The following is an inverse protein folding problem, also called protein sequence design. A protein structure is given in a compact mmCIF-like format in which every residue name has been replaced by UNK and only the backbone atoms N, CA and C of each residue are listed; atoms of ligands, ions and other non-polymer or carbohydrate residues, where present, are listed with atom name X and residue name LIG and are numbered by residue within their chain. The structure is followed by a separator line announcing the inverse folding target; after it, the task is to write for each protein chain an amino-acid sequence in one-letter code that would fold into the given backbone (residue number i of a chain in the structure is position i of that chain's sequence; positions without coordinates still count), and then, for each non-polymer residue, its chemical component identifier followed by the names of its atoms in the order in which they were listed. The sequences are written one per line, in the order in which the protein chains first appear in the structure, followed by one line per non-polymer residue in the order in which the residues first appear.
data_IF_651786533252
#
_entry.id   IF_651786533252
#
_cell.length_a   1.000
_cell.length_b   1.000
_cell.length_c   1.000
_cell.angle_alpha   90.00
_cell.angle_beta   90.00
_cell.angle_gamma   90.00
#
_symmetry.space_group_name_H-M   'P 1'
#
loop_
_entity.id
_entity.type
_entity.pdbx_description
1 polymer ?
#
# COMPACT_ATOMS: atom_id res chain seq x y z
N UNK A 1 18.11 -18.29 -33.79
CA UNK A 1 16.73 -17.51 -33.43
C UNK A 1 15.93 -16.82 -33.74
N UNK A 2 14.45 -17.06 -33.70
CA UNK A 2 13.71 -16.53 -34.68
C UNK A 2 13.75 -14.70 -34.29
N UNK A 3 13.32 -13.91 -34.71
CA UNK A 3 13.47 -12.80 -34.23
C UNK A 3 11.97 -12.43 -33.71
N UNK A 4 11.19 -12.96 -33.82
CA UNK A 4 9.54 -13.05 -33.28
C UNK A 4 9.94 -13.81 -31.32
N UNK A 5 10.97 -14.57 -31.47
CA UNK A 5 11.51 -15.28 -30.47
C UNK A 5 12.25 -14.26 -29.14
N UNK A 6 12.95 -13.60 -29.82
CA UNK A 6 13.86 -12.37 -29.18
C UNK A 6 12.95 -11.35 -29.21
N UNK A 7 11.97 -10.80 -29.67
CA UNK A 7 11.05 -10.21 -29.69
C UNK A 7 9.62 -10.58 -28.23
N UNK A 8 9.65 -11.26 -28.76
CA UNK A 8 8.64 -12.22 -27.44
C UNK A 8 9.50 -12.21 -25.63
N UNK A 9 10.49 -12.30 -25.54
CA UNK A 9 11.25 -12.63 -24.70
C UNK A 9 11.45 -10.81 -24.51
N UNK A 10 12.32 -10.12 -25.21
CA UNK A 10 12.06 -8.78 -24.79
C UNK A 10 10.71 -7.72 -23.96
N UNK A 11 9.41 -8.17 -24.54
CA UNK A 11 8.38 -7.98 -23.68
C UNK A 11 8.15 -8.70 -22.64
N UNK A 12 8.58 -9.91 -22.52
CA UNK A 12 8.50 -10.76 -21.42
C UNK A 12 9.60 -10.14 -20.12
N UNK A 13 10.62 -9.85 -20.41
CA UNK A 13 11.37 -9.17 -19.57
C UNK A 13 11.04 -7.75 -19.20
N UNK A 14 10.51 -6.71 -19.96
CA UNK A 14 9.98 -5.83 -19.46
C UNK A 14 8.07 -5.91 -18.55
N UNK A 15 7.95 -6.98 -18.86
CA UNK A 15 6.96 -7.93 -18.14
C UNK A 15 6.89 -8.13 -16.31
N UNK A 16 8.20 -8.98 -16.60
CA UNK A 16 8.76 -9.07 -15.63
C UNK A 16 9.48 -8.10 -14.89
N UNK A 17 10.24 -7.31 -14.94
CA UNK A 17 10.41 -5.86 -14.07
C UNK A 17 9.26 -4.84 -14.32
N UNK A 18 8.38 -5.08 -14.93
CA UNK A 18 6.95 -4.73 -13.74
C UNK A 18 6.42 -5.00 -12.60
N UNK A 19 6.73 -6.55 -12.50
CA UNK A 19 6.72 -7.22 -10.87
C UNK A 19 7.60 -6.78 -9.97
N UNK A 20 8.74 -6.06 -10.46
CA UNK A 20 9.80 -5.73 -9.71
C UNK A 20 9.48 -3.79 -9.35
N UNK A 21 8.47 -3.54 -9.85
CA UNK A 21 7.97 -2.15 -9.89
C UNK A 21 8.59 -0.80 -10.73
N UNK A 22 8.87 -1.90 -11.88
CA UNK A 22 9.40 -0.83 -12.99
C UNK A 22 8.26 -0.07 -13.75
N UNK A 23 8.23 0.75 -14.56
CA UNK A 23 7.55 0.71 -15.66
C UNK A 23 8.68 0.89 -17.49
N UNK A 24 9.81 1.41 -17.07
CA UNK A 24 10.44 0.82 -17.97
C UNK A 24 11.68 0.43 -17.36
N UNK A 25 12.76 -0.08 -18.32
CA UNK A 25 14.02 -0.56 -18.29
C UNK A 25 15.23 0.64 -19.01
N UNK A 26 16.62 0.85 -18.73
CA UNK A 26 17.58 1.46 -19.45
C UNK A 26 17.74 0.83 -20.45
N UNK A 27 17.73 0.81 -22.16
CA UNK A 27 18.03 -0.12 -23.07
C UNK A 27 19.00 -0.83 -22.48
N UNK A 28 19.97 -0.44 -22.22
CA UNK A 28 21.47 -1.48 -21.77
C UNK A 28 21.19 -2.48 -20.59
N UNK A 29 20.55 -2.49 -19.78
CA UNK A 29 19.70 -3.60 -18.76
C UNK A 29 18.51 -4.22 -19.32
N UNK A 30 18.18 -3.71 -20.17
CA UNK A 30 16.92 -4.46 -21.14
C UNK A 30 17.57 -5.14 -22.05
N UNK A 31 18.98 -5.13 -22.72
CA UNK A 31 19.46 -6.25 -23.33
C UNK A 31 20.01 -6.91 -22.73
N UNK A 32 20.80 -6.70 -21.72
CA UNK A 32 21.70 -7.22 -20.98
C UNK A 32 20.51 -8.55 -20.16
N UNK A 33 20.02 -8.20 -19.47
CA UNK A 33 18.73 -9.27 -18.96
C UNK A 33 17.88 -9.92 -20.00
N UNK A 34 18.27 -9.72 -21.46
CA UNK A 34 17.49 -10.43 -22.71
C UNK A 34 17.78 -11.28 -23.06
N UNK A 35 19.76 -10.93 -22.89
CA UNK A 35 20.63 -11.51 -23.46
C UNK A 35 20.90 -12.60 -22.66
N UNK A 36 21.04 -12.70 -21.28
CA UNK A 36 21.28 -13.62 -20.28
C UNK A 36 19.96 -14.20 -20.39
N UNK A 37 18.85 -14.28 -20.47
CA UNK A 37 17.19 -15.22 -20.72
C UNK A 37 17.99 -16.20 -21.92
N UNK A 38 18.01 -15.42 -23.32
CA UNK A 38 18.25 -16.25 -23.97
C UNK A 38 19.75 -16.70 -24.95
N UNK A 39 20.73 -16.53 -23.93
CA UNK A 39 21.72 -16.61 -24.04
C UNK A 39 22.32 -16.41 -25.34
N UNK A 40 21.91 -15.57 -26.06
CA UNK A 40 22.50 -15.03 -27.63
C UNK A 40 23.20 -13.17 -27.70
N UNK A 41 23.83 -12.94 -28.41
CA UNK A 41 24.58 -11.43 -28.73
C UNK A 41 23.35 -10.31 -28.49
N UNK A 42 24.22 -8.94 -27.69
CA UNK A 42 23.62 -8.14 -27.45
C UNK A 42 22.61 -7.66 -28.64
N UNK A 43 23.61 -7.50 -29.83
CA UNK A 43 23.38 -7.15 -31.29
C UNK A 43 22.26 -7.53 -31.59
N UNK A 44 21.89 -8.97 -31.47
CA UNK A 44 20.83 -9.40 -32.02
C UNK A 44 19.60 -8.95 -31.21
N UNK A 45 19.78 -8.54 -30.49
CA UNK A 45 18.67 -8.27 -29.42
C UNK A 45 17.92 -6.50 -29.91
N UNK A 46 19.11 -5.93 -29.68
CA UNK A 46 19.02 -4.42 -30.13
C UNK A 46 18.77 -4.10 -31.62
N UNK A 47 18.74 -4.88 -32.64
CA UNK A 47 18.02 -5.23 -33.71
C UNK A 47 16.78 -5.07 -33.76
N UNK A 48 16.11 -5.73 -32.87
CA UNK A 48 14.47 -5.81 -32.99
C UNK A 48 13.94 -4.22 -31.52
N UNK A 49 14.61 -3.67 -31.15
CA UNK A 49 13.91 -2.67 -31.11
C UNK A 49 13.15 -1.82 -31.74
N UNK A 50 13.81 -1.22 -32.84
CA UNK A 50 13.34 -0.32 -33.98
C UNK A 50 11.92 -0.95 -34.38
N UNK A 51 11.79 -2.87 -34.83
CA UNK A 51 10.88 -3.10 -35.09
C UNK A 51 9.16 -3.18 -33.71
N UNK A 52 9.96 -3.51 -32.66
CA UNK A 52 8.93 -3.37 -31.67
C UNK A 52 8.07 -2.15 -31.65
N UNK A 53 9.09 -0.94 -31.45
CA UNK A 53 9.00 0.31 -31.89
C UNK A 53 7.74 0.70 -33.12
N UNK A 54 7.98 0.26 -33.93
CA UNK A 54 6.71 0.40 -35.18
C UNK A 54 5.71 -0.70 -34.80
N UNK A 55 5.58 -1.03 -34.28
CA UNK A 55 5.15 -2.46 -33.92
C UNK A 55 3.87 -2.23 -32.85
N UNK A 56 4.54 -0.72 -32.50
CA UNK A 56 3.70 -0.04 -30.97
C UNK A 56 4.09 -0.63 -29.77
N UNK A 57 4.52 -1.89 -30.04
CA UNK A 57 4.98 -3.02 -28.30
C UNK A 57 5.51 -2.05 -27.19
N UNK A 58 6.26 -1.02 -28.09
CA UNK A 58 7.70 -0.82 -27.08
C UNK A 58 8.00 1.08 -27.25
N UNK A 59 8.12 2.00 -26.35
CA UNK A 59 8.32 3.52 -26.44
C UNK A 59 9.66 3.81 -26.01
N UNK A 60 10.31 3.79 -27.04
CA UNK A 60 11.49 4.04 -26.81
C UNK A 60 12.12 5.92 -27.05
N UNK A 61 12.21 6.54 -25.26
CA UNK A 61 12.30 7.63 -24.57
C UNK A 61 14.02 8.09 -24.31
N UNK A 62 14.12 8.94 -24.85
CA UNK A 62 15.55 9.39 -24.82
C UNK A 62 15.28 10.73 -23.30
N UNK A 63 16.26 10.37 -22.45
CA UNK A 63 16.52 10.78 -21.08
C UNK A 63 17.81 11.47 -20.51
N UNK A 64 18.72 12.20 -20.90
CA UNK A 64 19.99 12.55 -20.95
C UNK A 64 20.26 11.63 -22.16
N UNK A 65 21.43 10.87 -21.58
CA UNK A 65 22.38 10.03 -21.99
C UNK A 65 21.88 8.99 -22.39
N UNK A 66 20.77 8.33 -21.76
CA UNK A 66 20.08 6.76 -21.61
C UNK A 66 18.60 7.29 -22.26
N UNK A 67 18.53 5.62 -23.07
CA UNK A 67 17.09 4.99 -23.58
C UNK A 67 16.54 4.37 -22.66
N UNK A 68 15.28 5.21 -22.48
CA UNK A 68 14.33 4.50 -21.63
C UNK A 68 13.35 3.67 -22.46
N UNK A 69 13.36 2.54 -22.36
CA UNK A 69 12.13 1.03 -23.02
C UNK A 69 10.87 1.19 -22.41
N UNK A 70 10.18 1.48 -22.76
CA UNK A 70 8.54 1.26 -22.20
C UNK A 70 7.79 0.07 -22.94
N UNK A 71 7.29 -0.75 -22.19
CA UNK A 71 5.67 -1.19 -22.45
C UNK A 71 5.10 -0.16 -23.13
N UNK A 72 4.33 -0.25 -24.06
CA UNK A 72 3.80 0.69 -24.79
C UNK A 72 2.63 0.92 -23.76
N UNK A 73 1.49 -0.60 -23.03
CA UNK A 73 0.74 0.35 -21.81
C UNK A 73 1.19 1.28 -21.03
N UNK A 74 2.53 0.72 -20.46
CA UNK A 74 3.16 1.88 -19.16
C UNK A 74 3.05 3.27 -19.71
N UNK A 75 3.62 3.21 -20.78
CA UNK A 75 4.16 4.60 -21.33
C UNK A 75 2.48 5.26 -21.50
N UNK A 76 1.48 5.28 -22.54
CA UNK A 76 0.53 5.87 -22.19
C UNK A 76 -0.65 5.57 -21.12
N UNK A 77 -0.24 4.16 -20.01
CA UNK A 77 -1.00 4.83 -18.69
C UNK A 77 -0.36 5.98 -17.95
N UNK A 78 1.29 6.40 -18.03
CA UNK A 78 1.61 7.33 -17.30
C UNK A 78 1.34 9.03 -17.88
N UNK A 79 1.34 9.15 -18.87
CA UNK A 79 0.92 10.23 -20.23
C UNK A 79 -0.80 10.17 -19.77
N UNK A 80 -1.19 9.19 -19.67
CA UNK A 80 -2.73 9.36 -19.31
C UNK A 80 -3.19 9.88 -17.88
N UNK A 81 -2.35 9.29 -16.86
CA UNK A 81 -2.40 9.77 -15.89
C UNK A 81 -2.14 11.22 -15.33
N UNK A 82 -0.99 11.74 -16.45
CA UNK A 82 -0.22 13.14 -16.40
C UNK A 82 -1.21 13.91 -16.76
N UNK A 83 -1.77 13.65 -17.63
CA UNK A 83 -3.13 14.11 -18.33
C UNK A 83 -4.14 14.61 -17.87
N UNK A 84 -4.71 13.60 -17.14
CA UNK A 84 -5.99 13.33 -16.08
C UNK A 84 -5.63 14.37 -14.85
N UNK A 85 -4.31 14.48 -14.14
CA UNK A 85 -4.04 15.12 -13.14
C UNK A 85 -3.99 16.55 -13.07
N UNK A 86 -3.41 17.18 -14.54
CA UNK A 86 -3.67 18.48 -15.15
C UNK A 86 -5.00 18.70 -15.35
N UNK A 87 -6.25 17.97 -15.85
CA UNK A 87 -7.31 18.68 -15.85
C UNK A 87 -8.12 18.86 -14.76
N UNK A 88 -7.31 17.62 -13.51
CA UNK A 88 -8.16 18.31 -12.34
C UNK A 88 -7.60 19.24 -11.75
N UNK A 89 -6.54 19.85 -12.00
CA UNK A 89 -5.98 21.07 -11.28
C UNK A 89 -6.57 22.35 -11.87
N UNK A 90 -7.25 22.45 -11.29
CA UNK A 90 -8.54 23.54 -11.84
C UNK A 90 -8.33 24.45 -10.03
N UNK A 91 -8.21 26.03 -10.67
CA UNK A 91 -7.66 26.93 -9.60
C UNK A 91 -9.19 27.77 -9.49
N UNK A 92 -9.29 27.82 -7.96
CA UNK A 92 -10.35 28.46 -7.76
C UNK A 92 -10.04 29.88 -6.63
N UNK A 93 -10.91 30.62 -7.05
CA UNK A 93 -10.78 32.07 -6.75
C UNK A 93 -11.27 32.49 -4.80
N UNK A 94 -10.33 31.93 -3.73
CA UNK A 94 -11.02 31.96 -2.54
C UNK A 94 -10.31 33.27 -1.92
N UNK A 95 -10.75 34.30 -1.21
CA UNK A 95 -9.72 34.97 -0.48
C UNK A 95 -9.09 34.44 0.59
N UNK A 96 -8.11 34.81 0.91
CA UNK A 96 -7.43 34.63 2.40
C UNK A 96 -8.01 34.58 3.69
N UNK A 97 -8.42 35.55 3.63
CA UNK A 97 -9.00 36.21 4.97
C UNK A 97 -10.28 34.93 5.42
N UNK A 98 -11.13 34.71 3.84
CA UNK A 98 -12.11 33.55 4.66
C UNK A 98 -11.63 32.35 4.85
N UNK A 99 -10.45 31.96 4.02
CA UNK A 99 -9.88 30.67 4.47
C UNK A 99 -9.64 30.91 6.07
N UNK A 100 -8.68 31.60 6.21
CA UNK A 100 -8.07 32.32 7.94
C UNK A 100 -9.15 32.03 8.72
N UNK A 101 -10.29 33.03 8.64
CA UNK A 101 -11.47 32.80 9.32
C UNK A 101 -11.63 31.44 9.47
N UNK A 102 -12.45 31.09 8.66
CA UNK A 102 -13.56 29.53 8.59
C UNK A 102 -11.88 28.22 9.58
N UNK A 103 -10.38 28.74 9.25
CA UNK A 103 -9.25 27.73 9.89
C UNK A 103 -9.52 28.17 11.62
N UNK A 104 -9.61 29.12 11.42
CA UNK A 104 -9.69 30.00 13.40
C UNK A 104 -10.94 29.38 14.14
N UNK A 105 -12.31 29.24 13.07
CA UNK A 105 -13.40 29.02 13.68
C UNK A 105 -13.27 27.20 14.41
N UNK A 106 -12.55 26.76 13.21
CA UNK A 106 -12.31 24.82 13.18
C UNK A 106 -11.54 25.14 14.01
N UNK A 107 -10.36 25.66 14.75
CA UNK A 107 -9.36 25.53 16.04
C UNK A 107 -10.05 26.00 17.00
N UNK A 108 -10.96 27.09 16.85
CA UNK A 108 -11.91 27.35 18.42
C UNK A 108 -12.66 25.71 18.70
N UNK A 109 -13.33 25.63 17.69
CA UNK A 109 -14.36 24.47 17.91
C UNK A 109 -13.21 23.14 18.46
N UNK A 110 -12.19 22.36 17.69
CA UNK A 110 -11.89 21.66 18.14
C UNK A 110 -10.60 21.34 19.16
N UNK A 111 -10.14 22.79 19.73
CA UNK A 111 -9.44 23.22 20.88
C UNK A 111 -7.87 22.99 20.07
N UNK A 112 -7.12 22.81 18.54
CA UNK A 112 -6.29 22.36 18.29
C UNK A 112 -5.22 23.67 17.34
N UNK A 113 -4.76 24.00 17.53
CA UNK A 113 -4.07 25.12 16.55
C UNK A 113 -2.91 24.48 15.83
N UNK A 114 -3.08 24.75 14.54
CA UNK A 114 -2.34 24.07 13.32
C UNK A 114 -0.98 25.22 13.28
N UNK A 115 -0.02 25.04 12.83
CA UNK A 115 0.69 25.37 12.21
C UNK A 115 0.76 26.09 10.66
N UNK A 116 2.04 26.63 10.77
CA UNK A 116 2.21 27.88 9.40
C UNK A 116 1.85 26.15 8.20
N UNK A 117 2.27 25.30 7.62
CA UNK A 117 2.57 24.30 6.81
C UNK A 117 0.64 24.01 6.90
N UNK A 118 0.55 23.43 8.02
CA UNK A 118 -0.73 22.83 7.99
C UNK A 118 -2.19 23.89 7.69
N UNK A 119 -1.86 25.27 7.77
CA UNK A 119 -2.68 25.99 7.55
C UNK A 119 -2.46 26.58 6.28
N UNK A 120 -1.26 25.73 5.25
CA UNK A 120 -0.88 26.29 4.02
C UNK A 120 -1.87 24.93 3.50
N UNK A 121 -1.38 24.14 3.76
CA UNK A 121 -2.29 23.06 3.52
C UNK A 121 -3.56 23.05 3.30
N UNK A 122 -4.14 23.52 3.80
CA UNK A 122 -5.70 23.78 3.92
C UNK A 122 -6.50 24.79 3.35
N UNK A 123 -5.28 25.98 3.08
CA UNK A 123 -5.45 27.17 2.12
C UNK A 123 -5.19 26.59 0.18
N UNK A 124 -4.64 25.56 -0.09
CA UNK A 124 -3.80 24.87 -1.18
C UNK A 124 -4.80 24.13 -1.50
N UNK A 125 -5.82 23.55 -0.49
CA UNK A 125 -6.59 22.29 -0.42
C UNK A 125 -8.20 23.06 -1.48
N UNK A 126 -8.32 24.56 -0.77
CA UNK A 126 -9.64 25.23 -0.81
C UNK A 126 -9.10 25.43 -2.25
N UNK A 127 -8.28 26.08 -2.66
CA UNK A 127 -8.13 26.96 -3.87
C UNK A 127 -7.29 26.22 -5.18
N UNK A 128 -7.39 24.76 -4.90
CA UNK A 128 -7.06 23.97 -6.03
C UNK A 128 -7.52 22.66 -6.15
N UNK A 129 -7.73 22.21 -7.30
CA UNK A 129 -8.52 21.13 -7.78
C UNK A 129 -7.86 19.80 -7.53
N UNK A 130 -6.53 20.18 -7.49
CA UNK A 130 -5.59 19.26 -6.92
C UNK A 130 -4.41 19.43 -5.93
N UNK A 131 -4.40 18.45 -5.11
CA UNK A 131 -3.07 19.05 -3.64
C UNK A 131 -2.59 18.00 -3.58
N UNK A 132 -1.27 17.27 -3.22
CA UNK A 132 -0.34 16.64 -2.68
C UNK A 132 0.25 17.23 -0.99
N UNK A 133 0.13 16.41 -0.30
CA UNK A 133 0.30 16.66 1.12
C UNK A 133 0.90 15.46 1.33
N UNK A 134 2.79 15.93 1.75
CA UNK A 134 3.30 15.11 2.19
C UNK A 134 3.92 15.23 3.33
N UNK A 135 4.63 14.38 4.38
CA UNK A 135 5.30 14.23 5.32
C UNK A 135 5.98 13.18 6.39
N UNK A 136 6.33 12.79 7.08
CA UNK A 136 6.91 11.75 7.60
C UNK A 136 6.32 11.83 9.01
N UNK A 137 6.56 10.50 9.76
CA UNK A 137 5.58 10.65 10.99
C UNK A 137 5.34 11.65 11.50
N UNK A 138 4.45 11.65 12.53
CA UNK A 138 4.48 12.77 13.75
C UNK A 138 4.34 14.25 12.89
N UNK A 139 4.13 14.39 11.64
CA UNK A 139 3.93 15.95 11.04
C UNK A 139 2.26 16.57 10.69
N UNK A 140 1.61 15.60 11.67
CA UNK A 140 0.30 16.42 11.60
C UNK A 140 0.06 16.08 10.21
N UNK A 141 0.37 15.08 9.65
CA UNK A 141 -1.11 14.78 8.45
C UNK A 141 -2.45 14.48 8.47
N UNK A 142 -2.71 13.55 9.51
CA UNK A 142 -4.16 13.49 10.62
C UNK A 142 -4.83 14.71 10.46
N UNK A 143 -4.01 15.32 11.32
CA UNK A 143 -4.84 17.00 11.91
C UNK A 143 -5.13 18.14 10.49
N UNK A 144 -4.41 17.20 9.92
CA UNK A 144 -4.42 18.45 8.55
C UNK A 144 -5.44 17.94 7.60
N UNK A 145 -5.72 16.57 7.64
CA UNK A 145 -6.72 16.29 6.81
C UNK A 145 -8.39 16.28 7.98
N UNK A 146 -8.40 16.29 9.12
CA UNK A 146 -9.20 16.42 9.65
C UNK A 146 -9.68 18.07 9.29
N UNK A 147 -9.17 19.29 9.26
CA UNK A 147 -9.10 20.39 9.30
C UNK A 147 -10.06 20.54 7.93
N UNK A 148 -9.01 19.58 6.87
CA UNK A 148 -9.67 19.69 5.67
C UNK A 148 -10.82 19.10 5.28
N UNK A 149 -11.34 18.22 5.94
CA UNK A 149 -13.02 17.30 6.00
C UNK A 149 -13.72 18.56 6.66
N UNK A 150 -13.48 19.10 8.03
CA UNK A 150 -14.51 19.74 8.44
C UNK A 150 -14.50 21.03 8.07
N UNK A 151 -13.45 21.97 7.22
CA UNK A 151 -13.52 23.26 6.31
C UNK A 151 -14.80 22.92 5.07
N UNK A 152 -15.04 21.79 3.87
CA UNK A 152 -16.01 21.59 3.42
C UNK A 152 -17.03 20.41 3.27
N UNK A 153 -16.99 19.89 4.70
CA UNK A 153 -18.29 19.91 5.46
C UNK A 153 -19.27 21.00 5.50
N UNK A 154 -18.76 21.97 6.56
CA UNK A 154 -19.08 23.57 6.78
C UNK A 154 -19.84 24.09 5.18
N UNK A 155 -19.39 23.62 4.30
CA UNK A 155 -19.38 24.05 2.67
C UNK A 155 -20.52 23.29 2.24
N UNK A 156 -21.15 21.94 3.14
CA UNK A 156 -22.30 21.07 2.36
C UNK A 156 -21.73 20.52 1.35
N UNK A 157 -20.43 19.81 1.23
CA UNK A 157 -19.66 18.93 0.59
C UNK A 157 -19.77 17.80 0.24
N UNK A 158 -19.97 16.35 -0.22
CA UNK A 158 -19.60 15.12 -0.01
C UNK A 158 -18.00 14.87 -0.42
N UNK A 159 -17.57 14.16 0.80
CA UNK A 159 -16.18 13.79 0.84
C UNK A 159 -15.91 12.20 0.83
N UNK A 160 -15.24 11.65 -0.08
CA UNK A 160 -14.76 10.11 0.22
C UNK A 160 -13.41 10.46 0.30
N UNK A 161 -13.19 9.80 1.75
CA UNK A 161 -11.82 9.24 2.18
C UNK A 161 -11.45 7.25 1.71
N UNK A 162 -10.21 7.35 1.04
CA UNK A 162 -9.74 5.88 0.70
C UNK A 162 -8.18 5.79 0.84
N UNK A 163 -7.87 4.31 1.30
CA UNK A 163 -6.45 4.35 1.32
C UNK A 163 -6.42 3.33 0.40
N UNK A 164 -4.87 3.05 0.11
CA UNK A 164 -4.85 1.55 -0.90
C UNK A 164 -4.77 -0.02 -0.21
N UNK A 165 -4.78 -0.12 1.22
CA UNK A 165 -5.17 -1.41 1.80
C UNK A 165 -6.27 -1.00 3.25
N UNK A 166 -6.05 -2.31 2.93
CA UNK A 166 -7.74 -2.21 4.30
C UNK A 166 -7.30 -1.74 5.97
N UNK A 167 -6.54 -2.43 6.06
CA UNK A 167 -5.38 -1.74 7.17
C UNK A 167 -5.33 -0.32 7.50
N UNK A 168 -4.72 0.47 6.24
CA UNK A 168 -4.78 2.09 6.12
C UNK A 168 -6.11 2.57 6.11
N UNK A 169 -6.98 2.49 5.42
CA UNK A 169 -8.47 2.70 5.37
C UNK A 169 -9.13 2.45 7.15
N UNK A 170 -8.94 1.56 7.60
CA UNK A 170 -9.48 1.54 9.14
C UNK A 170 -9.07 2.35 9.97
N UNK A 171 -7.53 2.74 10.39
CA UNK A 171 -6.97 3.22 10.70
C UNK A 171 -7.76 5.13 10.29
N UNK A 172 -7.27 5.18 9.11
CA UNK A 172 -8.30 6.42 8.46
C UNK A 172 -9.16 6.79 9.11
N UNK A 173 -10.38 5.77 8.86
CA UNK A 173 -11.40 5.99 9.73
C UNK A 173 -11.75 5.74 10.94
N UNK A 174 -10.96 5.36 11.82
CA UNK A 174 -10.07 5.86 13.37
C UNK A 174 -10.29 6.94 13.61
N UNK A 175 -9.28 7.56 12.73
CA UNK A 175 -8.34 8.75 13.13
C UNK A 175 -9.28 9.88 12.57
N UNK A 176 -9.99 9.75 12.05
CA UNK A 176 -10.88 10.77 11.34
C UNK A 176 -12.27 11.22 12.04
N UNK A 177 -12.78 10.09 12.57
CA UNK A 177 -14.61 9.97 12.75
C UNK A 177 -15.42 9.71 11.67
N UNK A 178 -14.29 9.72 10.22
CA UNK A 178 -15.56 9.32 8.97
C UNK A 178 -15.46 7.85 8.14
N UNK A 179 -15.87 7.20 7.57
CA UNK A 179 -15.79 6.24 7.01
C UNK A 179 -14.98 6.45 5.97
N UNK A 180 -13.55 5.52 6.11
CA UNK A 180 -12.63 5.57 5.00
C UNK A 180 -12.29 4.25 4.42
N UNK A 181 -12.45 3.73 3.10
CA UNK A 181 -12.85 2.42 2.19
C UNK A 181 -11.09 2.48 1.96
N UNK A 182 -11.34 1.10 1.18
CA UNK A 182 -9.45 0.79 -0.10
C UNK A 182 -9.91 1.19 -0.95
N UNK A 183 -9.28 2.12 -1.80
CA UNK A 183 -9.45 2.54 -3.09
C UNK A 183 -10.30 1.57 -4.15
N UNK A 184 -9.85 0.58 -4.45
CA UNK A 184 -10.92 -0.82 -4.47
C UNK A 184 -12.30 -0.93 -4.14
N UNK A 185 -12.67 -0.77 -2.76
CA UNK A 185 -14.07 -0.90 -2.38
C UNK A 185 -14.80 0.88 -3.53
N UNK A 186 -14.11 1.77 -3.05
CA UNK A 186 -14.43 2.86 -3.34
C UNK A 186 -14.84 2.95 -4.89
N UNK A 187 -13.99 2.65 -5.86
CA UNK A 187 -14.13 2.48 -7.06
C UNK A 187 -14.92 0.88 -7.71
N UNK A 188 -15.80 0.11 -6.84
CA UNK A 188 -16.73 -0.68 -6.92
C UNK A 188 -16.09 -2.10 -7.69
N UNK A 189 -14.98 -2.18 -7.52
CA UNK A 189 -14.83 -3.66 -8.04
C UNK A 189 -15.63 -4.88 -8.33
N UNK A 190 -15.60 -5.03 -9.69
CA UNK A 190 -16.48 -6.12 -9.95
C UNK A 190 -15.95 -7.08 -10.62
N UNK A 191 -16.12 -8.73 -10.25
CA UNK A 191 -16.08 -9.71 -10.77
C UNK A 191 -16.49 -9.77 -11.81
N UNK A 192 -16.08 -9.26 -13.09
CA UNK A 192 -16.44 -10.08 -14.48
C UNK A 192 -16.91 -10.92 -14.80
N UNK A 193 -17.57 -11.82 -15.53
CA UNK A 193 -17.75 -12.82 -16.17
C UNK A 193 -16.75 -13.52 -17.06
N UNK A 194 -15.61 -12.95 -17.76
CA UNK A 194 -14.86 -13.60 -18.77
C UNK A 194 -13.78 -12.83 -17.88
N UNK A 195 -13.14 -13.01 -16.46
CA UNK A 195 -11.62 -13.01 -16.31
C UNK A 195 -10.69 -11.67 -16.05
N UNK A 196 -11.82 -10.65 -16.49
CA UNK A 196 -11.29 -9.38 -16.58
C UNK A 196 -12.16 -8.49 -15.45
N UNK A 197 -11.16 -8.47 -14.65
CA UNK A 197 -11.81 -7.34 -13.51
C UNK A 197 -11.88 -6.41 -13.17
N UNK A 198 -12.64 -5.16 -13.54
CA UNK A 198 -12.82 -3.88 -13.74
C UNK A 198 -13.59 -2.96 -12.90
N UNK A 199 -13.26 -1.83 -12.63
CA UNK A 199 -13.97 -1.14 -11.73
C UNK A 199 -15.56 -0.60 -12.14
N UNK A 200 -16.73 -0.80 -11.86
CA UNK A 200 -17.77 -0.12 -12.01
C UNK A 200 -17.31 1.59 -12.05
N UNK A 201 -16.61 2.21 -10.97
CA UNK A 201 -16.41 3.91 -11.38
C UNK A 201 -14.91 3.64 -12.59
N UNK A 202 -15.45 4.34 -13.24
CA UNK A 202 -14.76 5.10 -14.81
C UNK A 202 -15.49 6.31 -15.11
N UNK A 203 -14.49 6.17 -16.04
CA UNK A 203 -14.94 7.94 -16.69
C UNK A 203 -16.70 7.82 -17.63
N UNK A 204 -17.11 6.90 -17.63
CA UNK A 204 -18.59 6.87 -17.99
C UNK A 204 -19.24 6.39 -16.68
N UNK A 205 -19.08 6.59 -15.63
CA UNK A 205 -19.84 6.35 -14.60
C UNK A 205 -18.92 6.56 -13.03
N UNK A 206 -18.28 8.24 -13.02
CA UNK A 206 -17.74 8.87 -11.89
C UNK A 206 -18.08 8.34 -10.90
N UNK A 207 -17.55 8.65 -9.69
CA UNK A 207 -17.78 8.85 -8.06
C UNK A 207 -18.56 10.01 -8.24
N UNK A 208 -20.00 10.01 -7.56
CA UNK A 208 -20.19 11.05 -7.46
C UNK A 208 -19.77 12.03 -6.00
N UNK A 209 -18.84 12.70 -6.31
CA UNK A 209 -18.27 13.32 -4.64
C UNK A 209 -18.04 14.53 -5.00
N UNK A 210 -17.99 15.27 -4.37
CA UNK A 210 -17.29 16.90 -4.45
C UNK A 210 -15.14 17.12 -4.14
N UNK A 211 -15.30 16.17 -2.77
CA UNK A 211 -13.99 15.85 -2.48
C UNK A 211 -13.56 14.64 -2.61
N UNK A 212 -12.14 13.99 -2.83
CA UNK A 212 -11.86 12.70 -2.65
C UNK A 212 -10.44 12.88 -1.97
N UNK A 213 -10.33 12.33 -0.97
CA UNK A 213 -9.06 12.32 -0.33
C UNK A 213 -8.40 10.49 -0.54
N UNK A 214 -7.17 10.52 -0.80
CA UNK A 214 -6.09 9.25 -0.94
C UNK A 214 -5.18 9.49 0.28
N UNK A 215 -5.02 8.73 1.24
CA UNK A 215 -4.33 8.38 2.26
C UNK A 215 -3.16 7.74 1.90
N UNK A 216 -2.07 7.33 2.35
CA UNK A 216 -0.82 6.23 2.10
C UNK A 216 -0.49 5.92 0.81
N UNK A 217 -0.42 7.30 -0.05
CA UNK A 217 0.38 7.29 -1.65
C UNK A 217 1.10 6.89 -1.92
N UNK A 218 2.24 6.10 -0.97
CA UNK A 218 3.05 5.57 -1.27
C UNK A 218 3.03 4.65 -1.50
N UNK A 219 2.34 3.71 -1.28
CA UNK A 219 1.74 2.24 -2.00
C UNK A 219 0.82 2.65 -3.29
N UNK A 220 0.48 3.12 -3.71
CA UNK A 220 -0.76 3.18 -5.28
C UNK A 220 0.43 3.05 -6.12
N UNK A 221 0.25 2.29 -6.85
CA UNK A 221 1.42 2.20 -8.27
C UNK A 221 0.45 2.58 -9.22
N UNK A 222 0.89 3.01 -10.11
CA UNK A 222 0.74 3.63 -11.81
C UNK A 222 -0.68 3.18 -12.45
N UNK A 223 -0.94 1.87 -12.16
CA UNK A 223 -2.04 0.94 -12.73
C UNK A 223 -3.46 1.49 -11.97
N UNK A 224 -3.29 1.69 -10.30
CA UNK A 224 -4.67 1.92 -9.30
C UNK A 224 -4.50 3.32 -9.61
N UNK A 225 -3.73 4.10 -9.66
CA UNK A 225 -3.74 5.63 -9.53
C UNK A 225 -4.31 5.70 -10.73
N UNK A 226 -4.12 5.22 -12.05
CA UNK A 226 -4.56 5.62 -13.15
C UNK A 226 -6.39 5.07 -13.36
N UNK A 227 -6.96 4.15 -13.00
CA UNK A 227 -7.97 3.59 -12.58
C UNK A 227 -8.63 4.81 -11.36
N UNK A 228 -8.09 5.23 -10.23
CA UNK A 228 -9.19 6.16 -9.57
C UNK A 228 -8.75 7.42 -10.28
N UNK A 229 -8.08 8.17 -11.32
CA UNK A 229 -8.14 9.27 -11.77
C UNK A 229 -9.38 9.04 -13.22
N UNK A 230 -9.18 8.24 -13.31
CA UNK A 230 -10.82 7.35 -14.38
C UNK A 230 -12.10 7.86 -13.76
N UNK A 231 -11.91 7.78 -12.70
CA UNK A 231 -13.10 7.68 -11.85
C UNK A 231 -13.64 9.29 -11.24
N UNK A 232 -12.29 10.08 -11.26
CA UNK A 232 -13.24 11.27 -10.42
C UNK A 232 -13.03 12.60 -12.12
N UNK A 233 -14.65 12.92 -11.67
CA UNK A 233 -14.88 13.60 -12.61
C UNK A 233 -14.50 15.27 -12.71
N UNK A 234 -13.62 16.22 -13.43
CA UNK A 234 -13.74 17.56 -13.82
C UNK A 234 -14.06 18.13 -12.40
N UNK A 235 -13.99 19.30 -11.59
CA UNK A 235 -14.92 19.60 -10.89
C UNK A 235 -14.52 18.92 -9.61
N UNK A 236 -14.66 17.40 -9.33
CA UNK A 236 -14.09 16.96 -7.73
C UNK A 236 -12.97 17.15 -7.23
N UNK A 237 -12.85 17.60 -6.21
CA UNK A 237 -10.84 18.09 -5.64
C UNK A 237 -10.41 16.69 -5.39
N UNK A 238 -9.12 16.27 -5.67
CA UNK A 238 -8.57 15.55 -5.16
C UNK A 238 -7.29 16.10 -4.57
N UNK A 239 -7.33 15.47 -2.83
CA UNK A 239 -6.24 15.33 -2.19
C UNK A 239 -5.15 13.92 -1.71
N UNK A 240 -4.13 14.02 -2.46
CA UNK A 240 -3.36 12.68 -2.45
C UNK A 240 -2.22 12.99 -1.02
N UNK A 241 -2.34 12.20 0.06
CA UNK A 241 -1.32 12.72 0.90
C UNK A 241 -0.90 11.20 1.25
N UNK A 242 0.56 11.38 1.71
CA UNK A 242 1.81 10.09 1.89
C UNK A 242 3.25 10.75 2.40
N UNK A 243 4.18 9.78 2.64
CA UNK A 243 5.16 10.24 2.54
C UNK A 243 5.82 9.84 1.73
N UNK A 244 6.92 10.47 1.53
CA UNK A 244 7.30 10.49 0.36
C UNK A 244 9.18 9.19 0.49
N UNK A 245 8.92 9.56 1.93
CA UNK A 245 10.84 8.73 2.23
C UNK A 245 9.80 7.21 2.61
N UNK A 246 8.76 6.75 2.50
CA UNK A 246 8.34 4.92 3.02
C UNK A 246 8.89 4.54 1.44
N UNK A 247 8.39 3.13 1.59
CA UNK A 247 9.19 2.43 0.59
C UNK A 247 8.00 2.60 -0.46
N UNK A 248 8.24 2.57 -1.95
CA UNK A 248 7.75 2.50 -2.86
C UNK A 248 6.49 1.52 -2.77
N UNK A 249 5.13 1.53 -4.01
CA UNK A 249 4.71 0.36 -4.22
C UNK A 249 5.43 -0.91 -4.34
N UNK A 250 4.72 -1.93 -4.51
CA UNK A 250 5.10 -3.54 -4.26
C UNK A 250 4.87 -3.22 -6.56
N UNK A 251 3.88 -2.83 -7.00
CA UNK A 251 3.52 -2.82 -8.19
C UNK A 251 4.33 -1.67 -9.01
N UNK A 252 3.78 -1.86 -10.53
CA UNK A 252 4.87 -0.83 -11.22
C UNK A 252 4.79 0.89 -11.12
N UNK A 253 5.90 1.73 -10.82
CA UNK A 253 5.71 3.03 -10.77
C UNK A 253 5.89 3.88 -9.21
N UNK A 254 6.52 5.01 -9.76
CA UNK A 254 6.42 5.33 -8.69
C UNK A 254 5.76 6.37 -8.32
N UNK A 255 4.50 6.53 -8.30
CA UNK A 255 3.61 7.39 -8.33
C UNK A 255 3.34 8.82 -7.84
N UNK A 256 3.74 9.09 -6.30
CA UNK A 256 3.84 10.01 -5.74
C UNK A 256 5.02 11.05 -5.61
N UNK A 257 6.05 9.50 -5.66
CA UNK A 257 7.83 10.66 -5.77
C UNK A 257 7.90 11.32 -7.14
N UNK A 258 7.37 11.02 -7.99
CA UNK A 258 6.92 10.99 -9.46
C UNK A 258 6.23 12.51 -9.96
N UNK A 259 5.04 12.49 -9.02
CA UNK A 259 4.44 13.82 -8.89
C UNK A 259 4.84 14.93 -8.14
N UNK A 260 5.59 14.46 -7.03
CA UNK A 260 6.31 15.75 -5.60
C UNK A 260 7.54 15.95 -6.85
N UNK A 261 8.17 15.46 -7.48
CA UNK A 261 9.82 15.44 -8.55
C UNK A 261 9.31 16.82 -9.86
N UNK A 262 7.99 16.26 -10.42
CA UNK A 262 7.33 16.88 -11.13
C UNK A 262 7.74 18.97 -11.24
N UNK A 263 7.50 18.86 -9.94
CA UNK A 263 7.25 20.27 -10.00
C UNK A 263 6.02 20.37 -10.56
N UNK A 264 5.25 19.83 -11.35
CA UNK A 264 3.80 20.62 -12.25
C UNK A 264 2.81 20.60 -11.18
N UNK A 265 2.95 20.54 -9.89
CA UNK A 265 1.44 20.44 -9.39
C UNK A 265 2.00 20.97 -8.39
N UNK A 266 0.79 21.35 -6.83
CA UNK A 266 0.54 21.95 -5.92
C UNK A 266 1.20 20.50 -4.62
N UNK A 267 2.15 20.94 -3.81
CA UNK A 267 2.67 19.88 -3.33
C UNK A 267 2.36 20.64 -1.62
N UNK A 268 1.84 20.28 -0.51
CA UNK A 268 2.97 21.01 0.98
C UNK A 268 3.32 19.55 1.68
N UNK A 269 4.80 20.14 1.61
CA UNK A 269 5.21 19.36 2.78
C UNK A 269 5.23 19.94 4.10
N UNK A 270 4.76 18.75 4.94
CA UNK A 270 4.59 18.92 6.47
C UNK A 270 6.28 18.52 7.35
N UNK A 271 7.12 19.22 7.88
CA UNK A 271 8.28 19.04 8.13
C UNK A 271 8.32 19.26 9.47
N UNK A 272 7.65 19.95 10.51
CA UNK A 272 7.70 20.00 11.73
C UNK A 272 6.96 18.80 12.87
N UNK A 273 7.98 18.01 13.68
CA UNK A 273 7.45 17.06 14.50
C UNK A 273 6.79 17.98 15.73
N UNK A 274 5.46 17.93 15.61
CA UNK A 274 5.27 17.97 16.96
C UNK A 274 4.98 17.16 18.63
N UNK A 275 5.38 18.18 19.10
CA UNK A 275 5.27 17.41 20.76
C UNK A 275 5.29 16.72 21.19
N UNK A 276 3.79 16.28 21.04
CA UNK A 276 3.56 15.04 21.48
C UNK A 276 4.60 13.42 20.55
N UNK A 277 4.59 14.10 19.26
CA UNK A 277 4.75 13.10 18.42
C UNK A 277 6.35 12.92 18.98
N UNK A 278 7.28 14.24 18.73
CA UNK A 278 8.59 13.81 19.47
C UNK A 278 8.91 13.32 20.78
N UNK A 279 7.92 13.19 21.85
CA UNK A 279 8.41 11.99 22.78
C UNK A 279 8.68 10.82 22.64
N UNK A 280 7.93 9.97 21.18
CA UNK A 280 8.48 8.88 20.44
C UNK A 280 9.56 8.54 20.03
N UNK A 281 10.34 7.85 20.46
CA UNK A 281 11.87 7.41 19.96
C UNK A 281 11.65 6.68 18.58
N UNK A 282 10.81 5.87 18.65
CA UNK A 282 10.15 5.56 17.14
C UNK A 282 10.12 6.68 16.20
N UNK A 283 9.91 7.54 16.60
CA UNK A 283 9.54 8.70 15.22
C UNK A 283 10.67 9.68 15.20
N UNK A 284 11.35 9.55 16.12
CA UNK A 284 12.60 10.77 16.10
C UNK A 284 13.52 10.27 15.13
N UNK A 285 13.42 8.61 15.62
CA UNK A 285 14.66 7.75 14.88
C UNK A 285 14.45 7.54 13.93
N UNK A 286 13.23 7.17 13.12
CA UNK A 286 12.34 7.01 11.95
C UNK A 286 13.26 8.33 11.00
N UNK A 287 12.68 9.95 11.69
CA UNK A 287 13.54 11.27 10.92
C UNK A 287 15.01 10.82 11.19
N UNK A 288 15.77 10.19 12.41
CA UNK A 288 16.91 10.75 12.38
C UNK A 288 17.44 9.44 11.01
N UNK A 289 16.95 8.24 10.94
CA UNK A 289 17.37 7.35 9.96
C UNK A 289 17.44 7.84 8.80
N UNK A 290 16.07 8.48 8.12
CA UNK A 290 16.22 9.03 6.90
C UNK A 290 17.03 10.14 6.43
N UNK A 291 17.54 11.11 7.60
CA UNK A 291 18.55 12.00 7.67
C UNK A 291 20.10 11.16 7.57
N UNK A 292 20.30 9.79 7.55
CA UNK A 292 21.23 9.43 7.75
C UNK A 292 22.09 9.79 9.01
N UNK A 293 21.24 9.99 10.35
CA UNK A 293 21.98 10.00 11.22
C UNK A 293 21.66 8.79 12.58
N UNK A 294 23.34 8.83 13.25
CA UNK A 294 22.85 8.45 14.34
C UNK A 294 21.98 8.11 15.14
N UNK A 295 21.18 6.85 15.50
CA UNK A 295 20.20 6.34 16.54
C UNK A 295 20.86 6.23 18.32
N UNK A 296 20.23 6.75 19.34
CA UNK A 296 20.69 6.28 20.03
C UNK A 296 19.91 4.57 20.39
N UNK A 297 21.22 3.53 21.15
CA UNK A 297 20.59 2.20 21.12
C UNK A 297 21.37 1.80 22.86
N UNK A 298 21.23 2.64 23.72
CA UNK A 298 21.01 2.58 25.35
C UNK A 298 20.03 2.01 26.07
N UNK A 299 18.85 2.26 25.24
CA UNK A 299 17.63 1.47 25.77
C UNK A 299 17.18 2.31 26.89
N UNK A 300 16.85 3.48 27.18
CA UNK A 300 16.87 4.43 28.06
C UNK A 300 15.15 4.68 27.36
N UNK A 301 14.88 4.85 26.17
CA UNK A 301 13.59 5.05 25.92
C UNK A 301 12.40 3.99 26.10
N UNK A 302 11.25 4.95 26.04
CA UNK A 302 9.74 4.24 26.18
C UNK A 302 9.46 3.41 25.74
N UNK A 303 9.72 3.51 23.90
CA UNK A 303 8.81 2.95 23.21
C UNK A 303 10.19 2.05 21.49
N UNK A 304 11.69 2.51 22.03
CA UNK A 304 12.57 2.03 20.82
C UNK A 304 13.63 1.21 22.00
N UNK A 305 13.72 -0.02 21.21
CA UNK A 305 14.73 -0.83 22.02
C UNK A 305 15.60 -1.42 21.47
N UNK A 306 16.92 -1.45 21.38
CA UNK A 306 17.94 -2.59 21.19
C UNK A 306 18.40 -3.41 21.60
N UNK A 307 18.23 -5.02 21.28
CA UNK A 307 19.00 -5.88 21.96
C UNK A 307 19.90 -6.87 21.01
N UNK A 308 21.26 -6.28 21.71
CA UNK A 308 22.57 -6.66 20.54
C UNK A 308 22.74 -8.44 20.94
N UNK A 309 22.51 -9.12 19.81
CA UNK A 309 23.07 -10.40 19.76
C UNK A 309 23.45 -11.13 18.35
N UNK A 310 23.97 -12.08 18.10
CA UNK A 310 25.13 -11.91 17.21
C UNK A 310 24.35 -13.83 16.11
N UNK A 311 23.99 -14.90 17.29
CA UNK A 311 23.77 -15.83 16.81
C UNK A 311 22.22 -16.36 16.83
N UNK A 312 21.89 -17.20 15.68
CA UNK A 312 20.27 -17.37 15.22
C UNK A 312 19.46 -18.03 16.05
N UNK A 313 19.92 -18.65 16.73
CA UNK A 313 19.48 -19.52 17.72
C UNK A 313 18.99 -18.42 19.37
N UNK A 314 19.71 -17.75 19.16
CA UNK A 314 19.40 -16.91 20.35
C UNK A 314 18.70 -15.92 19.86
N UNK A 315 18.66 -15.09 19.28
CA UNK A 315 17.66 -14.15 18.59
C UNK A 315 16.49 -15.01 18.66
N UNK A 316 16.21 -16.36 17.87
CA UNK A 316 14.69 -16.92 17.90
C UNK A 316 13.94 -16.77 19.29
N UNK A 317 15.02 -17.44 20.42
CA UNK A 317 14.92 -17.69 21.61
C UNK A 317 14.24 -16.04 22.08
N UNK A 318 14.86 -15.46 22.13
CA UNK A 318 14.44 -13.49 22.40
C UNK A 318 13.69 -13.07 21.73
N UNK A 319 13.07 -13.42 20.37
CA UNK A 319 12.06 -12.92 19.86
C UNK A 319 10.67 -13.85 20.75
N UNK A 320 11.04 -15.21 20.87
CA UNK A 320 9.91 -15.76 21.08
C UNK A 320 9.32 -16.06 22.85
N UNK A 321 10.41 -15.44 23.80
CA UNK A 321 10.39 -14.32 24.72
C UNK A 321 9.14 -13.40 24.69
N UNK A 322 9.93 -12.42 23.80
CA UNK A 322 9.13 -11.23 23.70
C UNK A 322 7.82 -11.29 23.40
N UNK A 323 7.51 -11.70 22.57
CA UNK A 323 6.06 -11.89 21.89
C UNK A 323 5.31 -12.46 22.31
N UNK A 324 5.75 -13.61 23.06
CA UNK A 324 4.65 -14.80 23.78
C UNK A 324 4.13 -13.90 25.31
N UNK A 325 5.40 -13.19 26.04
CA UNK A 325 5.41 -12.86 27.30
C UNK A 325 5.50 -11.19 27.17
N UNK A 326 6.79 -10.90 26.86
CA UNK A 326 6.74 -9.61 27.80
C UNK A 326 6.69 -8.23 26.98
N UNK A 327 6.34 -8.52 25.35
CA UNK A 327 5.73 -7.14 24.95
C UNK A 327 4.42 -7.63 25.02
N UNK A 328 3.39 -8.53 25.24
CA UNK A 328 2.33 -8.27 24.97
C UNK A 328 1.56 -7.67 26.29
N UNK A 329 2.52 -8.04 27.27
CA UNK A 329 1.89 -7.48 29.09
C UNK A 329 2.61 -6.12 28.47
N UNK A 330 3.76 -5.48 28.29
CA UNK A 330 3.99 -4.32 28.36
C UNK A 330 3.29 -3.43 27.04
N UNK A 331 2.49 -3.67 26.36
CA UNK A 331 1.58 -2.92 25.37
C UNK A 331 0.34 -3.32 25.68
N UNK A 332 0.15 -3.95 26.61
CA UNK A 332 -1.71 -4.70 26.90
C UNK A 332 -2.28 -5.31 25.58
N UNK A 333 -1.40 -5.90 25.10
CA UNK A 333 -2.26 -6.89 23.43
C UNK A 333 -2.02 -8.36 24.23
N UNK A 334 -2.55 -8.88 22.93
CA UNK A 334 -1.97 -10.12 23.01
C UNK A 334 -1.28 -10.79 22.05
N UNK A 335 -0.27 -12.12 22.17
CA UNK A 335 0.43 -12.22 20.98
C UNK A 335 0.84 -12.24 19.48
N UNK A 336 -0.27 -12.37 19.64
CA UNK A 336 -1.41 -11.83 17.83
C UNK A 336 -1.52 -10.53 17.15
N UNK A 337 -1.32 -9.50 18.12
CA UNK A 337 -0.87 -8.17 17.87
C UNK A 337 0.52 -7.55 17.45
N UNK A 338 1.25 -8.47 18.00
CA UNK A 338 2.68 -8.35 18.10
C UNK A 338 3.26 -9.25 16.43
N UNK A 339 3.59 -7.97 16.30
CA UNK A 339 4.46 -8.40 14.60
C UNK A 339 5.57 -8.80 14.54
N UNK A 340 6.11 -9.53 14.10
CA UNK A 340 7.32 -10.07 13.75
C UNK A 340 8.28 -9.68 12.69
N UNK A 341 9.06 -8.60 12.32
CA UNK A 341 9.31 -8.38 10.88
C UNK A 341 11.08 -8.66 10.52
N UNK A 342 11.07 -9.40 9.47
CA UNK A 342 12.28 -9.94 9.13
C UNK A 342 13.07 -9.29 7.42
N UNK A 343 14.24 -8.91 7.07
CA UNK A 343 14.45 -8.19 6.10
C UNK A 343 14.63 -9.63 4.71
N UNK A 344 14.31 -10.71 5.36
CA UNK A 344 14.47 -11.70 4.42
C UNK A 344 13.57 -13.16 4.44
N UNK A 345 13.10 -13.54 3.05
CA UNK A 345 12.13 -14.90 3.27
C UNK A 345 12.76 -16.08 3.40
N UNK A 346 13.97 -16.23 2.62
CA UNK A 346 14.84 -17.82 3.43
C UNK A 346 16.21 -17.36 4.79
N UNK A 347 16.66 -18.06 4.82
CA UNK A 347 17.50 -18.33 5.81
C UNK A 347 17.40 -18.64 7.45
N UNK A 348 18.32 -18.48 8.35
CA UNK A 348 18.24 -18.99 9.60
C UNK A 348 16.93 -18.12 10.31
N UNK A 349 17.43 -16.82 9.71
CA UNK A 349 16.26 -15.75 10.64
C UNK A 349 15.41 -15.20 9.41
N UNK A 350 14.45 -16.05 8.45
CA UNK A 350 14.09 -15.65 7.50
C UNK A 350 12.35 -16.32 7.87
N UNK A 351 11.18 -15.19 6.60
CA UNK A 351 9.94 -15.32 7.35
C UNK A 351 9.61 -17.32 7.62
N UNK A 352 9.83 -17.68 6.12
CA UNK A 352 9.62 -19.45 6.40
C UNK A 352 9.57 -19.88 7.76
N UNK A 353 11.64 -19.94 8.04
CA UNK A 353 11.54 -20.68 9.33
C UNK A 353 11.38 -20.15 10.43
N UNK A 354 10.97 -18.54 10.79
CA UNK A 354 10.19 -17.88 11.55
C UNK A 354 8.74 -18.61 12.26
N UNK A 355 8.19 -18.12 11.09
CA UNK A 355 6.65 -18.72 10.74
C UNK A 355 6.40 -19.86 11.40
N UNK A 356 7.40 -21.09 11.43
CA UNK A 356 7.06 -22.64 11.42
C UNK A 356 7.79 -22.52 13.02
N UNK A 357 8.35 -22.01 13.46
CA UNK A 357 8.90 -22.09 14.99
C UNK A 357 7.75 -20.88 15.82
N UNK A 358 7.80 -19.94 15.10
CA UNK A 358 6.40 -18.94 15.77
C UNK A 358 4.74 -19.99 15.89
N UNK A 359 4.64 -20.52 14.96
CA UNK A 359 3.39 -21.13 14.90
C UNK A 359 3.48 -22.81 16.06
N UNK A 360 4.03 -23.15 16.19
CA UNK A 360 4.53 -23.99 17.15
C UNK A 360 4.70 -23.85 18.15
N UNK A 361 4.93 -22.31 19.13
CA UNK A 361 4.60 -21.93 20.06
C UNK A 361 3.63 -20.83 20.53
N UNK A 362 3.34 -20.50 19.61
CA UNK A 362 1.96 -19.48 19.73
C UNK A 362 0.46 -20.50 19.43
N UNK A 363 0.86 -20.91 18.77
CA UNK A 363 -0.37 -22.00 18.11
C UNK A 363 -0.41 -23.30 18.12
N UNK A 364 0.14 -24.45 19.26
CA UNK A 364 0.54 -25.57 19.20
C UNK A 364 -0.85 -26.11 18.59
N UNK A 365 -0.01 -27.64 17.81
CA UNK A 365 -0.71 -28.76 17.83
C UNK A 365 -2.10 -29.28 19.08
N UNK A 366 -2.97 -29.48 18.80
CA UNK A 366 -4.14 -29.64 19.73
C UNK A 366 -4.85 -30.83 18.88
N UNK A 367 -5.35 -31.78 19.70
CA UNK A 367 -7.08 -32.89 19.10
C UNK A 367 -8.07 -32.33 18.95
N UNK A 368 -7.75 -30.65 19.27
CA UNK A 368 -9.44 -29.66 19.03
C UNK A 368 -8.87 -28.93 17.66
N UNK A 369 -8.22 -29.11 17.36
CA UNK A 369 -7.83 -28.12 15.97
C UNK A 369 -7.24 -29.16 14.78
N UNK A 370 -8.06 -28.61 13.48
CA UNK A 370 -7.80 -29.08 12.30
C UNK A 370 -6.38 -28.59 11.49
N UNK A 371 -5.96 -29.23 10.77
CA UNK A 371 -4.50 -29.11 9.85
C UNK A 371 -4.66 -29.68 8.56
N UNK A 372 -4.27 -29.06 7.83
CA UNK A 372 -3.92 -28.84 6.12
C UNK A 372 -2.88 -28.85 6.04
N UNK A 373 -2.12 -29.64 5.26
CA UNK A 373 -0.70 -29.70 4.86
C UNK A 373 -0.74 -29.30 3.41
N UNK A 374 0.36 -28.02 3.15
CA UNK A 374 0.07 -27.36 1.85
C UNK A 374 1.44 -26.91 1.63
N UNK A 375 2.11 -28.07 0.51
CA UNK A 375 3.33 -28.08 0.14
C UNK A 375 4.49 -27.89 1.40
N UNK A 376 5.28 -27.26 2.11
CA UNK A 376 5.73 -27.27 3.18
C UNK A 376 5.34 -26.83 3.93
N UNK A 377 4.15 -26.20 3.88
CA UNK A 377 3.65 -25.76 5.07
C UNK A 377 2.80 -26.60 5.96
N UNK A 378 2.04 -26.15 6.74
CA UNK A 378 0.80 -26.80 7.36
C UNK A 378 0.40 -25.86 8.45
N UNK A 379 -0.60 -25.28 7.87
CA UNK A 379 -1.81 -24.59 8.21
C UNK A 379 -2.79 -24.95 9.51
N UNK A 380 -2.97 -24.65 10.41
CA UNK A 380 -3.63 -24.90 11.49
C UNK A 380 -4.74 -23.55 12.15
N UNK A 381 -6.15 -24.42 12.44
CA UNK A 381 -7.40 -23.61 12.94
C UNK A 381 -6.49 -22.78 14.04
N UNK A 382 -6.69 -21.30 13.97
CA UNK A 382 -6.49 -20.43 15.12
C UNK A 382 -4.73 -19.46 14.52
N UNK A 383 -4.12 -20.31 13.41
CA UNK A 383 -2.84 -19.58 12.65
C UNK A 383 -3.24 -18.24 12.36
N UNK A 384 -2.38 -17.79 12.15
CA UNK A 384 -2.33 -16.12 11.50
C UNK A 384 -1.98 -16.19 10.13
N UNK A 385 -2.59 -15.63 9.44
CA UNK A 385 -2.51 -15.57 8.39
C UNK A 385 -2.19 -14.40 7.13
N UNK A 386 -1.83 -14.62 6.23
CA UNK A 386 -1.55 -13.37 5.04
C UNK A 386 -2.12 -14.13 3.63
N UNK A 387 -2.69 -12.76 2.61
CA UNK A 387 -3.16 -12.94 1.74
C UNK A 387 -1.79 -12.44 0.58
N UNK A 388 -1.01 -13.49 -0.06
CA UNK A 388 -0.04 -12.79 -1.10
C UNK A 388 -0.06 -12.09 -1.75
N UNK A 389 -1.29 -12.39 -2.73
CA UNK A 389 -1.20 -11.25 -4.24
C UNK A 389 -2.61 -10.97 -3.97
N UNK A 390 -3.55 -10.41 -4.97
CA UNK A 390 -4.36 -9.34 -5.19
C UNK A 390 -5.43 -11.04 -5.61
N UNK A 391 -6.69 -10.95 -5.32
CA UNK A 391 -7.50 -12.04 -5.70
C UNK A 391 -8.69 -11.27 -5.46
N UNK A 392 -9.20 -10.69 -6.62
CA UNK A 392 -10.74 -9.74 -7.20
C UNK A 392 -11.79 -10.95 -6.66
N UNK A 393 -11.61 -11.95 -7.10
CA UNK A 393 -12.71 -12.93 -7.30
C UNK A 393 -13.29 -13.44 -5.98
N UNK A 394 -12.34 -13.62 -5.02
CA UNK A 394 -13.09 -13.92 -3.50
C UNK A 394 -13.70 -13.16 -3.35
N UNK A 395 -14.89 -14.05 -2.52
CA UNK A 395 -15.65 -13.63 -1.80
C UNK A 395 -15.71 -13.64 -0.49
N UNK A 396 -16.34 -12.11 -0.44
CA UNK A 396 -15.93 -12.03 1.91
C UNK A 396 -17.76 -11.54 2.28
N UNK A 397 -17.71 -12.21 3.13
CA UNK A 397 -18.97 -12.09 4.11
C UNK A 397 -18.74 -11.43 5.49
N UNK A 398 -19.10 -10.18 6.20
CA UNK A 398 -19.72 -9.91 7.45
C UNK A 398 -20.82 -10.61 8.09
N UNK A 399 -20.70 -11.28 8.98
CA UNK A 399 -21.77 -11.83 9.52
C UNK A 399 -21.71 -11.35 11.19
N UNK A 400 -23.43 -11.42 11.43
CA UNK A 400 -23.36 -11.47 13.31
C UNK A 400 -23.24 -12.18 13.66
N UNK A 401 -23.08 -12.48 15.31
CA UNK A 401 -22.91 -13.55 16.18
C UNK A 401 -23.87 -14.13 15.47
N UNK A 402 -25.26 -14.35 15.37
CA UNK A 402 -25.77 -15.44 15.24
C UNK A 402 -26.36 -15.89 13.72
N UNK A 403 -24.97 -15.80 13.17
CA UNK A 403 -24.90 -16.44 11.41
C UNK A 403 -25.27 -15.34 10.27
N UNK A 404 -25.70 -14.08 10.86
CA UNK A 404 -26.67 -13.41 9.74
C UNK A 404 -25.72 -12.51 8.76
N UNK A 405 -25.68 -12.59 7.51
CA UNK A 405 -24.74 -11.57 6.80
C UNK A 405 -25.39 -10.40 6.78
N UNK A 406 -24.60 -9.33 7.11
CA UNK A 406 -24.37 -8.14 7.54
C UNK A 406 -24.21 -7.54 5.86
N UNK A 407 -22.66 -7.68 5.67
CA UNK A 407 -22.18 -6.80 4.49
C UNK A 407 -21.59 -8.26 3.68
N UNK A 408 -21.30 -7.77 2.60
CA UNK A 408 -20.73 -8.55 1.36
C UNK A 408 -19.67 -8.30 0.42
N UNK A 409 -18.85 -8.76 -0.48
CA UNK A 409 -18.28 -8.05 -1.18
C UNK A 409 -17.08 -9.08 -1.61
N UNK A 410 -16.77 -8.44 -2.56
CA UNK A 410 -15.68 -9.32 -3.26
C UNK A 410 -13.73 -8.43 -3.56
N UNK A 411 -12.89 -9.58 -3.30
CA UNK A 411 -11.49 -9.11 -3.49
C UNK A 411 -11.02 -9.27 -2.14
N UNK A 412 -9.81 -9.74 -1.85
CA UNK A 412 -8.81 -9.82 -0.76
C UNK A 412 -7.60 -9.75 -1.51
N UNK A 413 -6.93 -8.63 -0.75
CA UNK A 413 -5.80 -8.38 -1.26
C UNK A 413 -4.24 -8.39 -0.90
N UNK A 414 -3.27 -8.59 -1.25
CA UNK A 414 -2.02 -8.35 -0.67
C UNK A 414 -2.03 -7.93 0.54
N UNK A 415 -1.34 -8.31 1.44
CA UNK A 415 -0.97 -8.01 2.92
C UNK A 415 -2.14 -8.17 3.59
N UNK A 416 -3.25 -8.32 3.21
CA UNK A 416 -4.81 -8.36 4.29
C UNK A 416 -4.01 -10.05 4.85
N UNK A 417 -4.58 -9.22 6.54
CA UNK A 417 -4.18 -10.70 7.07
C UNK A 417 -5.27 -10.93 7.86
N UNK A 418 -5.15 -12.44 8.50
CA UNK A 418 -6.51 -12.84 8.99
C UNK A 418 -6.02 -14.08 9.85
N UNK A 419 -7.25 -14.88 10.74
CA UNK A 419 -7.07 -15.93 10.93
C UNK A 419 -7.54 -17.05 11.00
N UNK A 420 -7.11 -17.94 10.63
CA UNK A 420 -7.95 -19.57 10.11
C UNK A 420 -8.57 -19.81 11.36
N UNK A 421 -10.26 -19.85 10.94
CA UNK A 421 -11.41 -19.73 11.93
C UNK A 421 -11.67 -21.79 12.17
N UNK A 422 -12.03 -22.04 10.79
CA UNK A 422 -12.24 -23.65 10.24
C UNK A 422 -11.31 -23.82 9.54
N UNK A 423 -10.91 -25.36 9.23
CA UNK A 423 -10.36 -26.45 8.16
C UNK A 423 -11.42 -27.73 7.94
N UNK A 424 -11.70 -27.25 6.95
CA UNK A 424 -12.87 -28.52 6.66
C UNK A 424 -12.55 -29.45 5.41
N UNK A 425 -11.83 -30.83 5.67
CA UNK A 425 -11.84 -31.65 4.60
C UNK A 425 -12.80 -32.36 3.94
N UNK A 426 -13.96 -32.44 4.48
CA UNK A 426 -14.79 -32.46 3.91
C UNK A 426 -15.24 -32.36 2.38
N UNK A 427 -15.46 -30.51 2.19
CA UNK A 427 -15.79 -29.37 1.92
C UNK A 427 -14.58 -29.24 0.95
N UNK A 428 -13.33 -29.12 1.32
CA UNK A 428 -12.44 -29.15 1.12
C UNK A 428 -12.01 -27.70 1.26
N UNK A 429 -12.21 -27.06 2.10
CA UNK A 429 -12.38 -25.61 2.31
C UNK A 429 -11.22 -25.17 3.59
N UNK A 430 -11.37 -24.10 3.97
CA UNK A 430 -10.29 -23.79 4.95
C UNK A 430 -10.94 -21.86 4.83
N UNK A 431 -11.70 -21.67 5.87
CA UNK A 431 -12.54 -20.39 5.81
C UNK A 431 -11.04 -19.47 6.79
N UNK A 432 -11.07 -18.34 6.63
CA UNK A 432 -10.26 -17.16 7.02
C UNK A 432 -10.68 -15.59 7.52
N UNK A 433 -10.41 -15.48 8.56
CA UNK A 433 -11.48 -14.15 9.10
C UNK A 433 -10.89 -13.13 9.10
N UNK A 434 -10.83 -12.16 8.05
CA UNK A 434 -9.77 -10.88 7.91
C UNK A 434 -10.21 -9.86 8.97
N UNK A 435 -9.04 -8.78 8.74
CA UNK A 435 -9.72 -7.47 9.70
C UNK A 435 -11.30 -6.80 9.24
N UNK A 436 -11.84 -6.57 9.98
CA UNK A 436 -13.12 -5.64 9.73
C UNK A 436 -14.26 -7.37 9.90
N UNK A 437 -13.93 -8.02 10.61
CA UNK A 437 -14.84 -9.19 10.27
C UNK A 437 -15.07 -9.94 8.99
N UNK A 438 -14.12 -9.43 8.18
CA UNK A 438 -14.55 -10.46 6.52
C UNK A 438 -14.46 -11.70 6.57
N UNK A 439 -15.26 -12.74 6.42
CA UNK A 439 -14.70 -14.47 6.23
C UNK A 439 -14.98 -14.55 5.06
N UNK A 440 -13.53 -15.08 4.52
CA UNK A 440 -13.78 -16.20 3.41
C UNK A 440 -13.28 -17.36 3.55
N UNK A 441 -13.64 -17.95 2.36
CA UNK A 441 -13.80 -19.60 2.54
C UNK A 441 -12.93 -20.00 1.02
N UNK A 442 -11.89 -20.38 1.31
CA UNK A 442 -10.76 -20.91 0.73
C UNK A 442 -11.07 -22.60 -0.13
N UNK A 443 -11.11 -22.19 -1.06
CA UNK A 443 -10.81 -23.80 -1.79
C UNK A 443 -9.19 -24.26 -1.47
N UNK A 444 -9.18 -25.44 -1.29
CA UNK A 444 -7.47 -26.18 -1.16
C UNK A 444 -7.02 -25.62 -2.28
N UNK A 445 -7.19 -25.53 -3.58
CA UNK A 445 -6.33 -24.60 -4.71
C UNK A 445 -6.13 -23.46 -4.67
N UNK A 446 -6.79 -23.07 -3.36
CA UNK A 446 -6.13 -21.62 -3.58
C UNK A 446 -5.07 -21.28 -2.41
N UNK A 447 -4.94 -22.76 -1.74
CA UNK A 447 -3.77 -22.07 -0.30
C UNK A 447 -2.56 -21.55 -0.96
N UNK A 448 -2.11 -21.37 -1.87
CA UNK A 448 -1.02 -20.95 -2.69
C UNK A 448 -0.84 -19.34 -2.35
N UNK A 449 -2.33 -18.94 -2.45
CA UNK A 449 -2.36 -17.35 -2.20
C UNK A 449 -1.82 -17.22 -0.66
N UNK A 450 -2.29 -18.14 0.68
CA UNK A 450 -1.82 -17.79 1.97
C UNK A 450 -0.76 -18.34 2.19
N UNK A 451 -0.11 -17.50 3.20
CA UNK A 451 1.10 -17.76 3.98
C UNK A 451 0.72 -17.95 5.38
N UNK A 452 1.64 -17.86 6.63
CA UNK A 452 1.62 -17.61 7.61
C UNK A 452 2.22 -16.69 7.91
N UNK A 453 1.71 -15.98 8.84
CA UNK A 453 1.87 -13.76 9.20
C UNK A 453 2.71 -13.69 10.41
N UNK A 454 2.99 -15.21 11.30
CA UNK A 454 3.58 -14.76 12.67
C UNK A 454 4.45 -13.81 12.45
N UNK A 455 5.40 -13.95 11.30
CA UNK A 455 6.72 -13.22 11.08
C UNK A 455 6.38 -12.23 9.09
N UNK A 456 6.74 -11.63 8.95
CA UNK A 456 6.29 -11.31 8.02
C UNK A 456 7.63 -10.11 7.31
N UNK A 457 7.97 -9.96 5.73
CA UNK A 457 9.24 -9.11 5.53
C UNK A 457 8.28 -7.74 5.90
N UNK A 458 10.12 -7.02 5.92
CA UNK A 458 9.49 -5.32 6.21
C UNK A 458 8.81 -4.49 5.09
N UNK A 459 9.25 -5.08 3.82
CA UNK A 459 8.28 -4.90 3.02
C UNK A 459 6.44 -5.58 3.00
N UNK A 460 6.15 -5.83 3.27
CA UNK A 460 4.81 -6.30 3.51
C UNK A 460 4.02 -5.89 5.00
N UNK A 461 4.99 -5.63 5.54
CA UNK A 461 4.56 -4.83 6.90
C UNK A 461 3.73 -3.36 6.43
N UNK A 462 4.06 -2.86 5.64
CA UNK A 462 3.65 -1.19 4.86
C UNK A 462 2.14 -2.00 4.58
N UNK A 463 1.89 -2.81 4.11
CA UNK A 463 0.56 -3.09 3.63
C UNK A 463 0.25 -3.90 2.39
#
# INVERSE_FOLDING_TARGET
DSDFRVRSCILYTLLQASGEGHTFLPQEELTAKTSELLGIDKDIIEKNYMDLSIERKIIMKQSGDQTQIYSASFYYMEANTATMLRELDIAYDVADAEIEQRIHNIEKQTGMQLDEHQVQAVKEAVRNGLLVITGGPGTGKTTTINTIIRYFEMEGMDIFLAAPTGRAAKRMSETTGFEARTIHRMLELNGGMEGSAGFERNETNPLETDLVIIDEMSMVDITLMNSLLKAIAPGTRLILVGDINQLPSVGPGSVLKDIIQSEAFNVVMLTKIFRQASTSDIIVNAHKINRGEEVSLDNKSMDFFFLKRYEADIIINVVLQLVKQKLPKFVDATPYDIQVLTPMRKGLLGVERLNGILQQYLNPPDKSKREKEHGDMVFREGDKVMQTKNNYQLKWEICTKFGLTVDKGMGIFNGDMGIITEINDFAETMTVEFDEGRKVEYSYKLLDELELAYAITIHKSQG
#
